data_IF_693293167493
#
_entry.id   IF_693293167493
#
_cell.length_a   1.000
_cell.length_b   1.000
_cell.length_c   1.000
_cell.angle_alpha   90.00
_cell.angle_beta   90.00
_cell.angle_gamma   90.00
#
_symmetry.space_group_name_H-M   'P 1'
#
loop_
_entity.id
_entity.type
_entity.pdbx_description
1 polymer ?
#
# COMPACT_ATOMS: atom_id res chain seq x y z
N UNK A 1 -10.58 -11.13 23.03
CA UNK A 1 -9.20 -11.55 22.48
C UNK A 1 -9.71 -11.52 20.72
N UNK A 2 -10.53 -12.16 20.33
CA UNK A 2 -11.00 -12.37 18.78
C UNK A 2 -11.32 -10.86 18.47
N UNK A 3 -11.51 -9.94 18.98
CA UNK A 3 -12.23 -8.90 18.56
C UNK A 3 -11.04 -7.80 18.23
N UNK A 4 -9.89 -8.15 19.14
CA UNK A 4 -8.63 -7.48 18.91
C UNK A 4 -8.15 -7.67 17.23
N UNK A 5 -8.41 -9.15 17.63
CA UNK A 5 -7.28 -9.57 16.11
C UNK A 5 -8.21 -9.41 15.07
N UNK A 6 -9.45 -9.35 14.91
CA UNK A 6 -10.27 -8.91 13.53
C UNK A 6 -10.14 -7.44 13.52
N UNK A 7 -9.83 -6.48 14.49
CA UNK A 7 -9.63 -5.29 13.98
C UNK A 7 -8.47 -5.00 13.34
N UNK A 8 -7.53 -5.77 14.31
CA UNK A 8 -5.93 -5.95 13.35
C UNK A 8 -6.32 -6.38 11.93
N UNK A 9 -6.89 -7.18 11.97
CA UNK A 9 -6.54 -7.96 10.21
C UNK A 9 -7.59 -6.72 9.25
N UNK A 10 -8.74 -5.99 9.85
CA UNK A 10 -9.47 -5.08 9.08
C UNK A 10 -8.65 -4.23 8.92
N UNK A 11 -7.92 -3.43 9.61
CA UNK A 11 -7.03 -2.34 9.43
C UNK A 11 -6.17 -2.84 8.55
N UNK A 12 -5.22 -3.63 8.73
CA UNK A 12 -4.07 -4.49 7.49
C UNK A 12 -5.08 -4.36 6.15
N UNK A 13 -6.12 -5.27 5.75
CA UNK A 13 -7.28 -4.99 4.55
C UNK A 13 -7.10 -4.10 4.42
N UNK A 14 -7.57 -3.11 4.74
CA UNK A 14 -7.86 -1.37 4.37
C UNK A 14 -6.48 -0.77 3.80
N UNK A 15 -5.77 -1.10 4.77
CA UNK A 15 -4.52 -0.35 3.60
C UNK A 15 -3.62 -1.43 3.14
N UNK A 16 -4.25 -2.49 2.78
CA UNK A 16 -3.91 -3.18 1.14
C UNK A 16 -5.14 -2.57 0.42
N UNK A 17 -5.99 -2.48 0.82
CA UNK A 17 -7.03 -1.84 -0.34
C UNK A 17 -6.16 -0.57 -1.03
N UNK A 18 -6.38 -0.13 -0.04
CA UNK A 18 -5.88 1.57 -0.40
C UNK A 18 -4.58 1.71 -1.19
N UNK A 19 -3.25 0.18 -0.96
CA UNK A 19 -2.06 -0.24 -1.26
C UNK A 19 -2.58 -0.49 -2.94
N UNK A 20 -3.57 -1.08 -3.15
CA UNK A 20 -3.49 -1.36 -4.74
C UNK A 20 -4.69 -0.46 -5.03
N UNK A 21 -5.21 -0.09 -4.83
CA UNK A 21 -5.64 1.69 -5.60
C UNK A 21 -4.15 2.59 -5.94
N UNK A 22 -3.54 2.68 -4.91
CA UNK A 22 -2.39 3.22 -5.35
C UNK A 22 -1.45 2.57 -6.35
N UNK A 23 -1.50 1.67 -6.09
CA UNK A 23 -0.54 0.70 -7.32
C UNK A 23 -1.16 1.19 -9.31
N UNK A 24 -2.54 0.78 -8.68
CA UNK A 24 -3.23 0.63 -10.16
C UNK A 24 -3.02 2.78 -10.26
N UNK A 25 -3.56 3.05 -9.75
CA UNK A 25 -3.66 4.79 -10.14
C UNK A 25 -1.93 4.46 -10.90
N UNK A 26 -0.48 4.29 -10.06
CA UNK A 26 0.40 4.76 -10.10
C UNK A 26 0.69 4.87 -11.71
N UNK A 27 0.24 3.64 -12.12
CA UNK A 27 0.50 2.70 -13.10
C UNK A 27 -0.17 3.59 -14.35
N UNK A 28 -1.92 3.86 -14.06
CA UNK A 28 -2.62 4.20 -15.35
C UNK A 28 -2.06 6.18 -15.96
N UNK A 29 -1.26 6.49 -14.53
CA UNK A 29 -0.87 7.97 -14.28
C UNK A 29 0.20 7.66 -15.63
N UNK A 30 1.26 6.61 -15.39
CA UNK A 30 2.59 6.19 -16.14
C UNK A 30 2.30 5.99 -17.60
N UNK A 31 0.78 5.62 -17.72
CA UNK A 31 0.88 4.84 -19.01
C UNK A 31 0.16 5.88 -20.37
N UNK A 32 -0.27 7.39 -18.95
CA UNK A 32 -0.79 8.23 -19.79
C UNK A 32 -2.83 7.94 -20.22
N UNK A 33 -3.14 6.87 -19.47
CA UNK A 33 -4.30 6.80 -19.19
C UNK A 33 -5.27 7.92 -18.37
N UNK A 34 -4.32 7.92 -17.30
CA UNK A 34 -5.22 9.00 -16.65
C UNK A 34 -4.33 10.40 -16.48
N UNK A 35 -5.00 11.45 -16.77
CA UNK A 35 -4.54 13.11 -16.99
C UNK A 35 -4.52 13.35 -15.45
N UNK A 36 -3.18 13.28 -15.39
CA UNK A 36 -2.90 14.21 -13.52
C UNK A 36 -3.24 15.82 -13.86
N UNK A 37 -3.41 16.61 -15.06
CA UNK A 37 -3.71 17.81 -15.35
C UNK A 37 -5.70 18.12 -14.68
N UNK A 38 -6.16 16.49 -14.63
CA UNK A 38 -7.02 16.96 -13.84
C UNK A 38 -7.21 17.31 -12.30
N UNK A 39 -7.91 18.07 -11.73
CA UNK A 39 -7.40 18.57 -10.97
C UNK A 39 -7.90 17.37 -9.77
N UNK A 40 -9.19 16.84 -10.04
CA UNK A 40 -9.52 15.87 -8.71
C UNK A 40 -8.46 14.37 -9.35
N UNK A 41 -8.27 13.96 -10.20
CA UNK A 41 -7.28 12.75 -10.45
C UNK A 41 -5.78 13.74 -9.40
N UNK A 42 -5.61 14.78 -9.60
CA UNK A 42 -4.35 15.01 -9.02
C UNK A 42 -4.37 15.06 -7.28
N UNK A 43 -5.94 15.58 -6.93
CA UNK A 43 -5.89 15.58 -5.33
C UNK A 43 -6.03 14.46 -4.71
N UNK A 44 -6.45 13.20 -5.50
CA UNK A 44 -7.03 11.68 -4.94
C UNK A 44 -5.62 11.33 -5.02
N UNK A 45 -5.02 11.09 -6.22
CA UNK A 45 -3.50 10.48 -6.35
C UNK A 45 -2.63 11.08 -4.80
N UNK A 46 -2.49 11.97 -4.87
CA UNK A 46 -1.81 13.02 -3.91
C UNK A 46 -2.25 12.69 -2.46
N UNK A 47 -3.61 12.40 -2.17
CA UNK A 47 -3.48 12.23 -0.88
C UNK A 47 -3.47 10.41 -0.76
N UNK A 48 -3.61 9.77 -1.63
CA UNK A 48 -3.27 8.63 -1.80
C UNK A 48 -1.77 7.90 -1.39
N UNK A 49 -0.86 9.16 -2.23
CA UNK A 49 0.50 9.56 -2.17
C UNK A 49 0.98 9.68 -0.37
N UNK A 50 0.36 10.61 -0.22
CA UNK A 50 0.71 10.83 1.64
C UNK A 50 0.42 9.95 2.32
N UNK A 51 -0.98 9.35 2.01
CA UNK A 51 -1.18 7.72 3.54
C UNK A 51 -0.18 7.20 3.13
N UNK A 52 0.41 6.63 2.07
CA UNK A 52 1.09 5.52 1.90
C UNK A 52 2.34 5.87 1.84
N UNK A 53 3.09 7.06 1.96
CA UNK A 53 4.54 7.27 1.81
C UNK A 53 5.04 7.20 3.37
N UNK A 54 4.87 7.46 4.41
CA UNK A 54 5.53 6.48 5.26
C UNK A 54 6.02 4.92 5.26
N UNK A 55 4.90 4.07 5.14
CA UNK A 55 5.11 3.44 4.86
C UNK A 55 6.34 2.41 3.90
N UNK A 56 6.11 3.58 2.27
CA UNK A 56 7.25 3.41 1.25
C UNK A 56 8.36 3.87 1.51
N UNK A 57 8.35 4.66 2.30
CA UNK A 57 9.74 5.51 2.68
C UNK A 57 10.71 4.22 3.60
N UNK A 58 10.00 3.37 4.60
CA UNK A 58 10.40 2.88 5.37
C UNK A 58 11.12 1.41 4.51
N UNK A 59 10.53 0.90 3.51
CA UNK A 59 10.87 -0.08 2.36
C UNK A 59 12.20 0.17 1.63
N UNK A 60 11.43 1.80 1.00
CA UNK A 60 12.93 2.41 0.29
C UNK A 60 14.13 2.53 0.63
N UNK A 61 14.02 2.67 2.26
CA UNK A 61 15.31 2.65 2.44
C UNK A 61 16.24 0.66 2.88
N UNK A 62 15.55 -0.05 2.85
CA UNK A 62 16.10 -1.28 2.12
C UNK A 62 16.44 -1.83 1.00
N UNK A 63 15.66 -0.81 0.06
CA UNK A 63 15.72 -1.90 -1.36
C UNK A 63 16.27 -1.03 -2.02
N UNK A 64 16.93 -1.44 -3.33
CA UNK A 64 17.94 -0.51 -4.18
C UNK A 64 16.57 -0.31 -5.11
N UNK A 65 16.67 1.03 -5.53
CA UNK A 65 15.86 1.30 -7.04
C UNK A 65 16.22 0.56 -8.51
N UNK A 66 14.86 0.48 -8.63
CA UNK A 66 14.91 -0.56 -9.95
C UNK A 66 14.41 0.24 -11.02
N UNK A 67 15.28 1.09 -11.53
CA UNK A 67 14.65 1.95 -12.98
C UNK A 67 13.53 2.81 -12.39
N UNK A 68 12.66 2.77 -13.69
CA UNK A 68 11.59 4.05 -13.60
C UNK A 68 10.12 2.97 -12.74
N UNK A 69 10.60 1.48 -12.56
CA UNK A 69 9.39 0.76 -11.84
C UNK A 69 9.39 1.08 -10.13
N UNK A 70 8.07 1.38 -9.31
CA UNK A 70 8.49 1.65 -7.88
C UNK A 70 8.12 -0.05 -7.44
N UNK A 71 8.85 -0.68 -6.71
CA UNK A 71 8.20 -1.67 -6.43
C UNK A 71 7.86 -1.73 -5.11
N UNK A 72 7.85 -0.58 -4.07
CA UNK A 72 7.78 -0.72 -3.04
C UNK A 72 6.59 -0.93 -2.73
N UNK A 73 5.74 -0.50 -3.29
CA UNK A 73 3.99 -0.62 -2.90
C UNK A 73 4.00 -2.47 -2.34
N UNK A 74 4.27 -2.94 -3.47
CA UNK A 74 4.10 -4.36 -4.03
C UNK A 74 4.74 -5.19 -2.64
N UNK A 75 5.83 -4.66 -2.09
CA UNK A 75 6.89 -5.15 -0.93
C UNK A 75 5.96 -5.19 0.33
N UNK A 76 5.89 -3.66 0.46
CA UNK A 76 5.00 -3.42 1.21
C UNK A 76 3.26 -4.39 1.68
N UNK A 77 3.04 -4.71 0.46
CA UNK A 77 1.33 -4.98 -0.18
C UNK A 77 2.17 -7.15 0.53
N UNK A 78 2.95 -7.25 0.33
CA UNK A 78 3.49 -9.01 0.78
C UNK A 78 3.82 -8.58 1.98
N UNK A 79 4.69 -7.45 2.50
CA UNK A 79 4.91 -7.75 4.20
C UNK A 79 3.94 -7.81 4.89
N UNK A 80 2.39 -7.03 4.76
CA UNK A 80 1.73 -6.97 5.44
C UNK A 80 0.47 -8.24 5.59
N UNK A 81 0.72 -8.76 4.05
CA UNK A 81 0.05 -10.27 4.06
C UNK A 81 1.14 -11.16 5.25
N UNK A 82 2.04 -11.08 4.96
CA UNK A 82 2.90 -12.18 5.35
C UNK A 82 2.58 -11.76 7.28
N UNK A 83 2.36 -10.38 7.67
CA UNK A 83 2.24 -10.25 8.92
C UNK A 83 0.99 -10.35 9.55
N UNK A 84 -0.14 -10.54 8.56
CA UNK A 84 -1.46 -11.23 8.38
C UNK A 84 -1.74 -12.08 8.93
N UNK A 85 -0.43 -13.13 8.46
CA UNK A 85 -0.68 -14.50 8.48
C UNK A 85 0.35 -15.06 9.40
N UNK A 86 1.23 -13.77 10.25
CA UNK A 86 1.63 -14.25 11.18
C UNK A 86 0.50 -14.45 12.70
N UNK A 87 0.30 -12.82 12.10
CA UNK A 87 -1.19 -12.89 13.66
C UNK A 87 -2.01 -14.14 13.75
N UNK A 88 -2.62 -14.50 12.45
CA UNK A 88 -3.41 -15.91 12.66
C UNK A 88 -2.52 -16.79 13.58
N UNK A 89 -1.78 -17.31 12.88
CA UNK A 89 -1.05 -18.24 13.06
C UNK A 89 -0.93 -18.06 14.68
N UNK A 90 -0.04 -17.04 15.10
CA UNK A 90 0.46 -17.01 16.17
C UNK A 90 0.13 -16.22 17.36
N UNK A 91 -1.35 -15.99 17.06
CA UNK A 91 -2.32 -15.41 17.80
C UNK A 91 -2.69 -16.36 19.24
N UNK A 92 -2.38 -16.14 20.23
CA UNK A 92 -2.94 -16.85 21.38
C UNK A 92 -4.55 -17.22 21.69
N UNK A 93 -4.95 -18.04 21.46
CA UNK A 93 -6.35 -18.75 21.68
C UNK A 93 -6.70 -19.14 23.33
#
# INVERSE_FOLDING_TARGET
MNSILGLLIQIINLFQFILIVYIIGTWLVNFNIINTGNRFVFSVMDALYRFCEPSLNLVRRYLPVFGTLDLSPIVVYLGLWFLKSLLIEYWPR
#
